data_IF_396390031762
#
_entry.id   IF_396390031762
#
_cell.length_a   1.000
_cell.length_b   1.000
_cell.length_c   1.000
_cell.angle_alpha   90.00
_cell.angle_beta   90.00
_cell.angle_gamma   90.00
#
_symmetry.space_group_name_H-M   'P 1'
#
loop_
_entity.id
_entity.type
_entity.pdbx_description
1 polymer ?
#
# COMPACT_ATOMS: atom_id res chain seq x y z
N UNK A 1 -3.89 26.87 -0.19
CA UNK A 1 -4.06 25.23 -0.56
C UNK A 1 -5.15 24.51 0.63
N UNK A 2 -5.81 24.04 0.55
CA UNK A 2 -6.60 22.92 2.03
C UNK A 2 -5.85 21.73 1.81
N UNK A 3 -5.09 21.48 2.90
CA UNK A 3 -4.51 20.01 3.37
C UNK A 3 -5.49 19.02 3.24
N UNK A 4 -6.04 18.47 2.05
CA UNK A 4 -6.84 17.26 2.76
C UNK A 4 -6.72 16.40 3.30
N UNK A 5 -7.05 16.68 4.64
CA UNK A 5 -7.19 15.72 5.74
C UNK A 5 -7.20 14.15 5.01
N UNK A 6 -8.02 14.35 3.93
CA UNK A 6 -8.13 12.35 3.47
C UNK A 6 -6.88 11.82 2.66
N UNK A 7 -6.41 12.89 1.94
CA UNK A 7 -4.94 12.59 1.65
C UNK A 7 -3.72 12.23 2.85
N UNK A 8 -3.46 12.89 3.72
CA UNK A 8 -2.70 12.58 5.09
C UNK A 8 -3.47 11.27 5.66
N UNK A 9 -4.19 11.14 6.04
CA UNK A 9 -4.90 9.81 6.42
C UNK A 9 -4.51 8.86 5.23
N UNK A 10 -4.91 8.75 4.24
CA UNK A 10 -4.39 7.82 3.10
C UNK A 10 -3.51 7.66 3.12
N UNK A 11 -2.36 8.22 3.12
CA UNK A 11 -1.09 8.47 3.07
C UNK A 11 -0.73 7.48 4.10
N UNK A 12 -0.62 8.13 5.49
CA UNK A 12 -0.19 7.07 6.38
C UNK A 12 -1.11 5.75 6.49
N UNK A 13 -2.01 5.39 6.55
CA UNK A 13 -2.70 4.26 5.87
C UNK A 13 -1.51 3.05 4.85
N UNK A 14 -1.10 4.17 4.01
CA UNK A 14 -0.50 2.96 3.26
C UNK A 14 0.85 2.57 3.41
N UNK A 15 1.73 3.45 4.56
CA UNK A 15 3.02 3.17 5.10
C UNK A 15 2.37 2.38 6.02
N UNK A 16 1.27 1.75 7.23
CA UNK A 16 0.78 1.07 7.67
C UNK A 16 0.52 -0.04 7.25
N UNK A 17 0.08 -0.50 6.43
CA UNK A 17 -0.01 -1.47 4.92
C UNK A 17 1.21 -2.04 4.58
N UNK A 18 2.20 -1.06 4.29
CA UNK A 18 3.67 -1.95 4.20
C UNK A 18 4.10 -2.40 5.20
N UNK A 19 4.32 -2.07 6.19
CA UNK A 19 4.78 -2.29 7.57
C UNK A 19 3.69 -3.50 8.16
N UNK A 20 2.96 -3.76 7.78
CA UNK A 20 2.00 -4.75 8.24
C UNK A 20 2.52 -6.46 7.35
N UNK A 21 2.65 -6.15 5.49
CA UNK A 21 3.06 -6.76 4.64
C UNK A 21 4.41 -6.85 5.41
N UNK A 22 5.04 -6.16 5.54
CA UNK A 22 6.91 -6.82 5.73
C UNK A 22 6.74 -7.57 7.13
N UNK A 23 5.49 -7.46 8.10
CA UNK A 23 5.78 -8.22 9.32
C UNK A 23 4.65 -9.76 9.29
N UNK A 24 3.88 -9.79 8.08
CA UNK A 24 3.00 -10.92 7.61
C UNK A 24 4.24 -11.74 7.02
N UNK A 25 4.83 -11.34 6.09
CA UNK A 25 6.00 -12.07 5.35
C UNK A 25 7.62 -12.41 5.95
N UNK A 26 7.74 -11.60 6.82
CA UNK A 26 8.88 -11.82 8.09
C UNK A 26 8.74 -13.10 8.71
N UNK A 27 7.68 -12.68 9.38
CA UNK A 27 7.31 -13.37 11.18
C UNK A 27 6.19 -14.49 10.56
N UNK A 28 5.22 -14.06 10.31
CA UNK A 28 4.13 -15.34 9.49
C UNK A 28 5.04 -16.01 8.44
N UNK A 29 5.61 -15.37 7.57
CA UNK A 29 5.67 -16.15 6.68
C UNK A 29 4.56 -16.79 5.80
N UNK A 30 3.88 -15.44 5.48
CA UNK A 30 2.38 -15.95 4.85
C UNK A 30 2.62 -14.68 3.37
N UNK A 31 2.55 -15.18 2.73
CA UNK A 31 2.87 -14.73 1.53
C UNK A 31 1.69 -14.41 0.24
N UNK A 32 0.24 -15.01 0.34
CA UNK A 32 -0.66 -15.17 -0.91
C UNK A 32 -1.71 -13.97 0.15
N UNK A 33 -2.19 -14.29 0.81
CA UNK A 33 -3.50 -12.60 1.66
C UNK A 33 -2.11 -11.47 1.86
N UNK A 34 -0.96 -11.25 2.59
CA UNK A 34 -0.28 -10.30 2.39
C UNK A 34 0.22 -9.53 1.50
N UNK A 35 0.07 -10.01 0.47
CA UNK A 35 0.18 -9.60 -0.98
C UNK A 35 -1.09 -8.95 -1.75
N UNK A 36 -2.93 -9.63 -1.06
CA UNK A 36 -3.58 -8.75 -1.50
C UNK A 36 -4.14 -8.07 -0.39
N UNK A 37 -3.73 -7.91 1.00
CA UNK A 37 -4.05 -6.79 1.64
C UNK A 37 -2.20 -5.55 0.84
N UNK A 38 -1.46 -5.78 0.53
CA UNK A 38 -0.74 -4.51 0.29
C UNK A 38 -1.29 -3.82 -0.84
N UNK A 39 -1.81 -4.76 -2.08
CA UNK A 39 -2.33 -4.53 -3.23
C UNK A 39 -3.92 -3.39 -2.92
N UNK A 40 -4.38 -4.20 -2.17
CA UNK A 40 -5.60 -3.00 -1.77
C UNK A 40 -5.78 -2.18 -0.87
N UNK A 41 -4.10 -2.00 -0.24
CA UNK A 41 -4.17 -1.23 0.98
C UNK A 41 -3.53 0.08 0.55
N UNK A 42 -2.66 -0.05 -0.57
CA UNK A 42 -1.87 0.55 -1.19
C UNK A 42 -2.57 1.34 -2.57
N UNK A 43 -3.65 1.01 -3.19
CA UNK A 43 -4.33 1.63 -3.97
C UNK A 43 -5.35 2.24 -3.35
N UNK A 44 -5.26 2.38 -2.46
CA UNK A 44 -6.62 3.67 -1.68
C UNK A 44 -5.81 4.65 -1.64
N UNK A 45 -4.25 4.42 -1.24
CA UNK A 45 -3.30 6.27 -1.48
C UNK A 45 -3.44 6.56 -2.53
N UNK A 46 -3.17 5.86 -4.02
CA UNK A 46 -2.82 5.81 -5.26
C UNK A 46 -3.73 6.63 -5.69
N UNK A 47 -5.24 6.69 -5.07
CA UNK A 47 -6.60 6.96 -6.11
C UNK A 47 -6.90 8.06 -5.54
N UNK A 48 -5.91 8.65 -4.42
CA UNK A 48 -6.83 10.03 -4.06
C UNK A 48 -5.25 10.40 -4.13
N UNK A 49 -4.02 10.48 -4.32
CA UNK A 49 -2.96 10.98 -4.84
C UNK A 49 -2.23 9.95 -5.71
N UNK A 50 -1.70 10.68 -6.86
CA UNK A 50 -0.46 9.48 -7.73
C UNK A 50 0.73 9.81 -6.87
N UNK A 51 1.33 8.88 -5.71
CA UNK A 51 2.07 9.45 -4.75
C UNK A 51 3.05 8.45 -5.35
N UNK A 52 3.89 8.66 -6.48
CA UNK A 52 4.65 7.84 -7.63
C UNK A 52 5.63 6.72 -6.05
N UNK A 53 5.80 7.15 -5.54
CA UNK A 53 6.58 5.82 -4.50
C UNK A 53 5.41 4.82 -4.14
N UNK A 54 4.10 5.21 -4.15
CA UNK A 54 2.91 3.96 -3.94
C UNK A 54 3.24 2.89 -4.98
N UNK A 55 2.92 3.87 -6.33
CA UNK A 55 2.60 3.23 -6.91
C UNK A 55 3.96 2.27 -8.12
N UNK A 56 4.54 2.82 -7.16
CA UNK A 56 5.81 1.36 -7.43
C UNK A 56 5.90 0.33 -7.27
N UNK A 57 5.24 -0.26 -6.13
CA UNK A 57 4.78 -0.63 -5.18
C UNK A 57 3.54 -2.02 -5.93
N UNK A 58 3.02 -0.98 -6.36
CA UNK A 58 1.38 -1.54 -6.86
C UNK A 58 2.24 -2.11 -8.10
N UNK A 59 3.14 -1.40 -9.19
CA UNK A 59 3.41 -1.53 -10.75
C UNK A 59 4.11 -2.85 -10.60
N UNK A 60 5.08 -3.21 -9.42
CA UNK A 60 6.13 -4.72 -9.56
C UNK A 60 5.27 -5.77 -8.80
N UNK A 61 3.94 -5.91 -8.16
CA UNK A 61 3.36 -6.52 -8.24
C UNK A 61 1.87 -7.16 -9.01
N UNK A 62 1.43 -5.99 -9.46
CA UNK A 62 0.05 -6.19 -10.53
C UNK A 62 0.57 -6.31 -11.79
N UNK A 63 1.69 -6.56 -12.47
CA UNK A 63 1.82 -6.71 -13.75
C UNK A 63 2.60 -8.10 -14.05
N UNK A 64 2.47 -8.84 -12.98
CA UNK A 64 2.85 -10.54 -13.06
C UNK A 64 2.11 -11.13 -12.48
N UNK A 65 0.88 -11.06 -12.92
CA UNK A 65 -0.47 -12.11 -12.95
C UNK A 65 -1.73 -11.35 -13.80
#
# INVERSE_FOLDING_TARGET
MSENTVQKKSFHFALEVIKLYQYLTSTKKEYVLSKQVLRSGTSIGANIHPVKLISYAILLHICST
#
